data_IF_066532905923
#
_entry.id   IF_066532905923
#
_cell.length_a   1.000
_cell.length_b   1.000
_cell.length_c   1.000
_cell.angle_alpha   90.00
_cell.angle_beta   90.00
_cell.angle_gamma   90.00
#
_symmetry.space_group_name_H-M   'P 1'
#
loop_
_entity.id
_entity.type
_entity.pdbx_description
1 polymer ?
#
# COMPACT_ATOMS: atom_id res chain seq x y z
N UNK A 1 -12.85 -15.21 -9.60
CA UNK A 1 -12.78 -13.63 -8.85
C UNK A 1 -11.94 -12.71 -8.96
N UNK A 2 -12.42 -11.78 -8.37
CA UNK A 2 -11.26 -10.04 -8.19
C UNK A 2 -11.80 -9.44 -9.64
N UNK A 3 -11.33 -8.14 -9.66
CA UNK A 3 -11.42 -7.23 -10.73
C UNK A 3 -11.47 -7.89 -12.06
N UNK A 4 -11.40 -8.72 -12.22
CA UNK A 4 -11.76 -9.20 -13.59
C UNK A 4 -12.95 -9.86 -13.61
N UNK A 5 -13.31 -10.41 -13.06
CA UNK A 5 -14.87 -11.40 -12.82
C UNK A 5 -16.22 -9.78 -12.30
N UNK A 6 -15.78 -8.91 -11.82
CA UNK A 6 -16.71 -7.64 -11.80
C UNK A 6 -16.62 -6.63 -12.75
N UNK A 7 -15.60 -6.65 -13.08
CA UNK A 7 -15.16 -5.70 -14.52
C UNK A 7 -16.42 -6.59 -15.96
N UNK A 8 -15.92 -7.82 -15.98
CA UNK A 8 -16.47 -8.80 -16.51
C UNK A 8 -18.30 -8.55 -16.17
N UNK A 9 -18.70 -8.85 -15.61
CA UNK A 9 -19.95 -9.23 -15.12
C UNK A 9 -21.00 -7.93 -15.35
N UNK A 10 -20.12 -6.84 -14.78
CA UNK A 10 -21.03 -5.45 -15.32
C UNK A 10 -20.87 -4.68 -16.93
N UNK A 11 -19.41 -4.98 -17.12
CA UNK A 11 -19.34 -4.63 -18.65
C UNK A 11 -18.82 -5.03 -19.42
N UNK A 12 -18.75 -6.41 -19.86
CA UNK A 12 -18.27 -7.18 -20.71
C UNK A 12 -17.21 -7.69 -20.93
N UNK A 13 -16.48 -8.74 -21.66
CA UNK A 13 -15.28 -9.37 -21.61
C UNK A 13 -14.07 -8.28 -21.53
N UNK A 14 -14.03 -6.89 -22.84
CA UNK A 14 -13.54 -6.19 -22.87
C UNK A 14 -12.84 -5.57 -21.76
N UNK A 15 -13.59 -4.50 -20.77
CA UNK A 15 -13.60 -4.22 -19.53
C UNK A 15 -12.87 -4.78 -18.84
N UNK A 16 -13.60 -6.19 -18.33
CA UNK A 16 -12.68 -7.32 -17.70
C UNK A 16 -11.48 -7.67 -18.16
N UNK A 17 -11.12 -7.68 -18.79
CA UNK A 17 -9.58 -7.78 -19.55
C UNK A 17 -8.83 -6.51 -19.39
N UNK A 18 -9.04 -5.54 -19.62
CA UNK A 18 -8.70 -4.45 -19.60
C UNK A 18 -8.51 -4.14 -18.25
N UNK A 19 -9.53 -4.23 -17.17
CA UNK A 19 -9.09 -4.25 -15.68
C UNK A 19 -8.03 -5.15 -15.27
N UNK A 20 -8.12 -6.32 -15.44
CA UNK A 20 -7.30 -7.30 -15.09
C UNK A 20 -5.65 -6.69 -15.89
N UNK A 21 -5.62 -6.06 -16.64
CA UNK A 21 -4.40 -6.16 -17.68
C UNK A 21 -3.73 -4.47 -16.46
N UNK A 22 -4.68 -3.46 -16.51
CA UNK A 22 -4.32 -2.21 -15.74
C UNK A 22 -4.03 -2.95 -14.27
N UNK A 23 -4.61 -3.61 -13.51
CA UNK A 23 -4.35 -3.73 -12.42
C UNK A 23 -3.11 -4.75 -12.14
N UNK A 24 -2.47 -5.80 -13.00
CA UNK A 24 -1.31 -6.40 -13.47
C UNK A 24 -0.51 -5.65 -13.38
N UNK A 25 -0.51 -4.42 -14.21
CA UNK A 25 0.93 -3.30 -14.26
C UNK A 25 1.07 -2.37 -13.00
N UNK A 26 -0.48 -1.75 -12.69
CA UNK A 26 -0.13 -0.95 -11.52
C UNK A 26 0.42 -1.52 -10.52
N UNK A 27 -0.05 -3.13 -9.76
CA UNK A 27 0.80 -3.76 -9.24
C UNK A 27 2.47 -4.07 -9.42
N UNK A 28 2.82 -4.62 -10.89
CA UNK A 28 4.25 -4.60 -11.07
C UNK A 28 5.07 -3.29 -10.68
N UNK A 29 4.50 -2.00 -11.38
CA UNK A 29 5.04 -0.59 -11.34
C UNK A 29 4.49 -0.58 -9.66
N UNK A 30 3.90 -0.82 -8.84
CA UNK A 30 3.63 -0.47 -6.91
C UNK A 30 5.28 -1.33 -6.69
N UNK A 31 4.97 -2.57 -6.83
CA UNK A 31 5.72 -2.73 -6.45
C UNK A 31 7.44 -2.38 -6.63
N UNK A 32 7.97 -1.93 -8.09
CA UNK A 32 8.87 -0.72 -7.96
C UNK A 32 9.64 0.09 -7.02
N UNK A 33 8.14 0.85 -7.06
CA UNK A 33 7.93 2.09 -6.00
C UNK A 33 8.15 1.41 -4.35
N UNK A 34 7.88 0.40 -4.07
CA UNK A 34 7.84 0.08 -2.82
C UNK A 34 9.31 -0.01 -2.48
N UNK A 35 10.08 -1.11 -3.30
CA UNK A 35 11.42 -1.22 -3.38
C UNK A 35 12.39 -0.02 -3.20
N UNK A 36 11.79 1.19 -4.35
CA UNK A 36 12.91 2.29 -4.06
C UNK A 36 12.63 3.19 -2.89
N UNK A 37 11.31 3.23 -2.10
CA UNK A 37 11.24 3.16 -0.62
C UNK A 37 12.00 2.63 0.39
N UNK A 38 11.65 1.66 -0.10
CA UNK A 38 12.29 0.60 0.91
C UNK A 38 14.04 0.86 1.45
N UNK A 39 14.57 1.30 0.31
CA UNK A 39 16.31 1.25 -0.09
C UNK A 39 16.28 2.63 -0.08
N UNK A 40 15.61 3.50 -0.58
CA UNK A 40 15.80 5.06 0.31
C UNK A 40 15.94 5.43 1.54
N UNK A 41 14.83 4.82 2.35
CA UNK A 41 14.68 4.76 3.56
C UNK A 41 15.88 4.42 4.25
N UNK A 42 16.58 3.10 3.84
CA UNK A 42 17.62 2.49 4.28
C UNK A 42 19.06 3.26 4.16
N UNK A 43 18.99 4.12 2.44
CA UNK A 43 19.87 4.77 2.50
C UNK A 43 20.39 6.13 3.78
N UNK A 44 19.35 6.14 4.34
CA UNK A 44 19.34 7.09 5.67
C UNK A 44 20.64 6.81 6.82
N UNK A 45 20.57 4.85 6.53
CA UNK A 45 21.98 4.40 7.17
C UNK A 45 23.10 4.18 6.44
N UNK A 46 22.89 3.49 5.08
CA UNK A 46 23.79 3.37 4.60
C UNK A 46 23.59 3.81 3.59
N UNK A 47 24.48 5.08 3.12
CA UNK A 47 24.91 5.89 2.01
C UNK A 47 24.93 5.21 0.64
N UNK A 48 25.29 4.32 1.04
CA UNK A 48 25.53 3.08 -0.50
C UNK A 48 23.95 2.92 -1.51
N UNK A 49 23.35 3.59 -0.43
CA UNK A 49 21.78 3.23 -1.34
C UNK A 49 21.00 4.40 -2.10
N UNK A 50 21.62 6.04 -1.44
CA UNK A 50 21.15 6.70 -1.69
C UNK A 50 19.74 6.94 -1.72
N UNK A 51 19.23 7.36 -2.78
CA UNK A 51 17.72 7.69 -2.83
C UNK A 51 16.91 6.46 -3.41
N UNK A 52 17.77 5.19 -3.16
CA UNK A 52 16.88 3.73 -3.24
C UNK A 52 17.00 3.45 -4.89
N UNK A 53 18.07 4.25 -5.57
CA UNK A 53 18.17 4.26 -7.15
C UNK A 53 19.27 3.96 -7.42
N UNK A 54 20.40 4.23 -6.52
CA UNK A 54 21.93 3.33 -6.80
C UNK A 54 21.39 2.03 -7.73
N UNK A 55 23.13 1.20 -8.16
CA UNK A 55 23.21 0.14 -8.41
C UNK A 55 23.39 -1.00 -7.29
N UNK A 56 24.24 -0.34 -6.15
CA UNK A 56 23.47 -1.09 -5.22
C UNK A 56 22.13 -1.21 -4.36
N UNK A 57 21.50 -0.41 -4.41
CA UNK A 57 19.93 -0.64 -4.51
C UNK A 57 19.10 -1.55 -5.07
N UNK A 58 19.09 -1.32 -6.81
CA UNK A 58 19.14 -2.11 -7.97
C UNK A 58 19.10 -3.46 -7.19
N UNK A 59 19.96 -4.07 -7.57
CA UNK A 59 21.01 -5.33 -7.17
C UNK A 59 20.65 -6.00 -5.62
N UNK A 60 20.51 -5.50 -4.45
CA UNK A 60 19.59 -5.47 -3.76
C UNK A 60 18.08 -6.11 -3.53
N UNK A 61 17.73 -4.99 -3.90
CA UNK A 61 16.30 -5.18 -4.11
C UNK A 61 15.83 -6.22 -5.21
N UNK A 62 16.96 -6.62 -6.22
CA UNK A 62 16.07 -7.80 -6.86
C UNK A 62 16.65 -8.94 -6.11
N UNK A 63 17.51 -9.16 -5.12
CA UNK A 63 18.20 -10.49 -4.43
C UNK A 63 17.27 -10.42 -3.62
N UNK A 64 16.48 -9.61 -2.67
CA UNK A 64 15.13 -9.77 -1.69
C UNK A 64 13.82 -10.24 -2.86
N UNK A 65 13.55 -9.33 -3.55
CA UNK A 65 12.38 -9.84 -5.03
C UNK A 65 12.54 -11.80 -5.03
N UNK A 66 13.59 -11.91 -5.33
CA UNK A 66 13.72 -13.52 -5.69
C UNK A 66 14.25 -14.16 -4.80
N UNK A 67 14.29 -13.75 -3.23
CA UNK A 67 14.29 -14.37 -1.79
C UNK A 67 13.08 -14.47 -1.72
N UNK A 68 11.79 -13.59 -1.57
CA UNK A 68 10.41 -13.26 -1.27
C UNK A 68 9.65 -14.70 -2.54
N UNK A 69 10.11 -13.92 -3.56
CA UNK A 69 10.03 -15.16 -4.84
C UNK A 69 10.42 -17.08 -4.80
N UNK A 70 11.24 -17.12 -4.35
CA UNK A 70 11.28 -18.70 -3.88
C UNK A 70 10.78 -19.28 -2.39
N UNK A 71 10.72 -18.07 -1.73
CA UNK A 71 9.70 -18.33 -0.69
C UNK A 71 8.51 -18.65 -0.90
N UNK A 72 7.50 -18.00 -1.96
CA UNK A 72 6.34 -18.27 -2.36
C UNK A 72 6.14 -19.84 -3.00
N UNK A 73 7.16 -20.13 -3.79
CA UNK A 73 7.65 -21.21 -4.44
C UNK A 73 7.54 -22.20 -3.66
N UNK A 74 7.91 -21.95 -2.32
CA UNK A 74 8.11 -23.46 -1.50
C UNK A 74 6.45 -23.68 -0.66
N UNK A 75 5.74 -22.46 -0.84
CA UNK A 75 4.79 -22.56 -0.13
C UNK A 75 4.05 -21.27 0.58
N UNK A 76 2.56 -21.62 0.52
CA UNK A 76 1.82 -20.54 1.11
C UNK A 76 2.09 -20.21 2.56
N UNK A 77 2.26 -21.28 3.27
CA UNK A 77 2.25 -21.31 4.91
C UNK A 77 3.44 -20.39 5.48
N UNK A 78 4.44 -20.77 4.45
CA UNK A 78 5.93 -19.79 5.00
C UNK A 78 6.01 -18.27 4.55
N UNK A 79 4.92 -18.20 3.35
CA UNK A 79 4.69 -16.67 2.90
C UNK A 79 3.41 -15.93 3.89
N UNK A 80 2.65 -17.32 4.39
CA UNK A 80 1.75 -16.11 5.32
C UNK A 80 3.01 -16.20 6.54
N UNK A 81 3.27 -17.20 7.32
CA UNK A 81 3.81 -16.43 8.54
C UNK A 81 4.56 -15.23 8.31
N UNK A 82 5.46 -14.77 7.40
CA UNK A 82 6.52 -13.93 7.32
C UNK A 82 5.17 -13.05 6.78
N UNK A 83 4.63 -12.81 5.89
CA UNK A 83 3.55 -12.01 5.91
C UNK A 83 2.60 -11.30 7.15
N UNK A 84 2.59 -12.38 8.29
CA UNK A 84 2.09 -11.60 9.71
C UNK A 84 2.81 -10.73 10.38
N UNK A 85 4.25 -11.28 10.49
CA UNK A 85 5.44 -10.97 11.16
C UNK A 85 5.78 -9.80 10.51
N UNK A 86 5.57 -9.06 9.06
CA UNK A 86 5.77 -7.67 8.51
C UNK A 86 4.56 -6.83 8.96
N UNK A 87 2.83 -7.88 8.73
CA UNK A 87 1.88 -7.25 9.41
C UNK A 87 1.61 -6.31 10.55
N UNK A 88 2.20 -7.29 11.64
CA UNK A 88 2.66 -6.93 12.79
C UNK A 88 3.73 -5.70 13.08
N UNK A 89 4.78 -5.68 12.29
CA UNK A 89 5.78 -4.52 12.48
C UNK A 89 5.55 -3.33 11.70
N UNK A 90 4.85 -3.05 10.54
CA UNK A 90 4.27 -2.03 10.25
C UNK A 90 3.44 -1.95 11.15
N UNK A 91 2.12 -2.59 11.64
CA UNK A 91 0.48 -2.08 12.34
C UNK A 91 1.15 -1.29 13.75
N UNK A 92 1.94 -2.10 14.50
CA UNK A 92 2.60 -1.73 15.99
C UNK A 92 3.06 -0.37 15.98
N UNK A 93 4.31 -0.16 15.13
CA UNK A 93 4.63 1.59 15.06
C UNK A 93 3.65 2.99 14.94
N UNK A 94 2.59 2.13 13.99
CA UNK A 94 1.78 2.78 13.09
C UNK A 94 0.56 3.49 14.22
N UNK A 95 0.32 2.59 14.94
CA UNK A 95 -0.72 2.74 16.12
C UNK A 95 0.00 3.53 17.31
N UNK A 96 1.14 3.11 17.51
CA UNK A 96 1.86 3.85 18.26
C UNK A 96 2.27 5.45 18.73
N UNK A 97 2.56 5.41 16.97
CA UNK A 97 2.58 6.90 16.33
C UNK A 97 1.15 7.36 16.56
N UNK A 98 0.27 7.09 16.21
CA UNK A 98 -1.27 7.07 16.51
C UNK A 98 -1.28 7.63 18.20
N UNK A 99 -1.36 6.90 18.56
CA UNK A 99 -1.13 7.10 20.17
C UNK A 99 -0.34 8.53 20.37
N UNK A 100 0.83 8.57 20.56
CA UNK A 100 1.69 9.45 20.71
C UNK A 100 0.97 11.38 20.01
N UNK A 101 0.75 10.80 18.63
CA UNK A 101 -0.13 12.09 18.13
C UNK A 101 -1.52 12.56 18.61
N UNK A 102 -2.11 11.58 19.84
CA UNK A 102 -3.02 12.21 20.04
C UNK A 102 -2.53 12.52 21.73
N UNK A 103 -1.62 11.78 22.13
CA UNK A 103 -1.11 12.91 23.32
C UNK A 103 -0.40 14.24 22.74
N UNK A 104 0.32 14.26 22.00
CA UNK A 104 1.33 15.11 21.51
C UNK A 104 -0.10 16.40 20.59
N UNK A 105 -1.40 16.09 20.59
CA UNK A 105 -1.79 17.12 19.92
C UNK A 105 -2.14 18.40 20.13
N UNK A 106 -2.01 19.77 20.09
CA UNK A 106 -1.81 20.96 20.25
C UNK A 106 -2.84 21.42 19.23
N UNK A 107 -4.26 22.02 20.04
CA UNK A 107 -5.53 22.88 19.50
C UNK A 107 -5.04 23.87 18.80
N UNK A 108 -4.00 24.86 19.51
CA UNK A 108 -3.97 26.20 19.18
C UNK A 108 -2.94 25.98 18.03
N UNK A 109 -1.94 25.22 17.74
CA UNK A 109 -1.44 25.04 16.58
C UNK A 109 -1.93 24.68 15.42
N UNK A 110 -3.23 22.78 15.51
CA UNK A 110 -4.02 22.70 14.81
C UNK A 110 -4.89 23.99 14.23
N UNK A 111 -5.51 25.27 15.07
CA UNK A 111 -6.37 25.81 14.45
C UNK A 111 -5.74 27.26 13.77
N UNK A 112 -4.16 27.46 14.25
CA UNK A 112 -3.68 28.05 13.62
C UNK A 112 -3.41 28.58 12.06
N UNK A 113 -3.56 27.89 10.94
CA UNK A 113 -4.06 27.12 10.16
C UNK A 113 -4.54 25.92 9.02
N UNK A 114 -5.71 25.82 9.67
CA UNK A 114 -6.53 24.76 9.14
C UNK A 114 -6.22 24.41 7.69
N UNK A 115 -6.18 25.22 7.20
CA UNK A 115 -6.45 25.24 5.77
C UNK A 115 -4.61 25.60 4.94
N UNK A 116 -4.02 25.52 5.46
CA UNK A 116 -2.57 25.49 5.03
C UNK A 116 -2.50 26.92 3.84
N UNK A 117 -3.40 28.01 4.35
CA UNK A 117 -3.20 29.47 3.51
C UNK A 117 -2.16 30.17 3.62
N UNK A 118 -1.43 29.96 4.95
CA UNK A 118 -0.39 31.07 5.50
C UNK A 118 0.76 30.74 4.68
N UNK A 119 0.68 29.48 4.35
CA UNK A 119 2.03 28.28 3.73
C UNK A 119 2.26 28.41 1.76
N UNK A 120 2.72 29.86 1.14
CA UNK A 120 2.98 29.71 -0.23
C UNK A 120 3.31 28.34 -0.73
N UNK A 121 4.16 27.39 -0.08
CA UNK A 121 4.43 25.93 -0.48
C UNK A 121 3.40 25.03 -0.47
N UNK A 122 2.33 25.58 0.51
CA UNK A 122 1.57 24.30 0.26
C UNK A 122 0.24 24.51 -1.14
N UNK A 123 0.51 25.80 -1.65
CA UNK A 123 -0.33 26.50 -2.96
C UNK A 123 -1.89 26.64 -2.80
N UNK A 124 -2.75 26.47 -3.51
CA UNK A 124 -4.38 26.70 -3.21
C UNK A 124 -4.88 25.39 -2.67
N UNK A 125 -5.75 25.71 -1.65
CA UNK A 125 -6.39 24.41 -1.36
C UNK A 125 -7.01 23.80 -2.27
N UNK A 126 -7.46 23.73 -3.29
CA UNK A 126 -7.60 22.81 -4.47
C UNK A 126 -6.59 22.37 -4.72
N UNK A 127 -5.17 22.54 -5.06
CA UNK A 127 -3.90 21.84 -5.04
C UNK A 127 -3.52 21.18 -3.98
N UNK A 128 -3.87 21.58 -2.62
CA UNK A 128 -3.82 20.30 -1.97
C UNK A 128 -4.67 19.31 -1.91
N UNK A 129 -5.96 19.52 -1.90
CA UNK A 129 -7.64 18.75 -1.91
C UNK A 129 -7.01 17.80 -3.32
N UNK A 130 -6.54 18.17 -4.70
CA UNK A 130 -5.79 17.23 -5.68
C UNK A 130 -4.93 16.49 -5.21
N UNK A 131 -4.14 16.84 -4.68
CA UNK A 131 -2.83 16.07 -4.28
C UNK A 131 -3.08 14.87 -2.87
N UNK A 132 -3.72 14.86 -2.23
CA UNK A 132 -4.22 14.34 -1.61
C UNK A 132 -5.36 13.23 -2.39
N UNK A 133 -6.05 13.80 -2.91
CA UNK A 133 -6.76 12.45 -3.33
C UNK A 133 -6.34 11.46 -4.29
N UNK A 134 -5.17 11.83 -4.75
CA UNK A 134 -4.05 11.09 -5.61
C UNK A 134 -3.17 10.24 -4.34
N UNK A 135 -3.20 10.69 -3.44
CA UNK A 135 -2.31 9.69 -2.30
C UNK A 135 -3.66 8.74 -1.67
N UNK A 136 -4.87 9.38 -1.66
CA UNK A 136 -5.91 8.64 -1.24
C UNK A 136 -6.37 7.61 -2.05
N UNK A 137 -7.04 7.47 -3.15
CA UNK A 137 -6.66 6.73 -3.95
C UNK A 137 -5.85 5.20 -4.10
N UNK A 138 -4.78 5.48 -4.29
CA UNK A 138 -3.76 4.84 -3.87
C UNK A 138 -3.32 3.88 -2.71
N UNK A 139 -3.70 4.65 -1.21
CA UNK A 139 -4.23 3.89 0.05
C UNK A 139 -5.48 2.87 -0.33
N UNK A 140 -6.46 3.35 -0.94
CA UNK A 140 -7.69 2.25 -0.96
C UNK A 140 -7.27 1.30 -1.87
N UNK A 141 -6.37 1.02 -2.74
CA UNK A 141 -5.40 -0.04 -3.27
C UNK A 141 -5.32 -1.11 -2.81
N UNK A 142 -5.63 -2.46 -3.06
CA UNK A 142 -5.28 -3.63 -1.95
C UNK A 142 -6.40 -4.11 -0.85
N UNK A 143 -7.73 -2.87 -0.79
CA UNK A 143 -8.82 -3.52 -0.40
C UNK A 143 -9.37 -4.66 -0.89
N UNK A 144 -9.13 -5.11 -2.10
CA UNK A 144 -9.66 -6.22 -2.44
C UNK A 144 -9.50 -7.50 -3.31
N UNK A 145 -8.11 -7.24 -2.20
CA UNK A 145 -7.04 -7.96 -1.89
C UNK A 145 -7.92 -9.68 -0.99
N UNK A 146 -8.68 -9.07 -0.52
CA UNK A 146 -9.68 -10.04 0.44
C UNK A 146 -10.66 -10.94 -0.45
N UNK A 147 -10.95 -10.22 -1.28
CA UNK A 147 -11.78 -11.18 -2.97
C UNK A 147 -11.47 -11.85 -3.78
N UNK A 148 -9.59 -11.93 -4.01
CA UNK A 148 -8.93 -12.44 -4.58
C UNK A 148 -8.52 -14.17 -4.05
N UNK A 149 -8.85 -14.14 -2.54
CA UNK A 149 -8.97 -15.33 -1.69
C UNK A 149 -10.15 -16.08 -1.27
N UNK A 150 -11.13 -15.49 -2.28
CA UNK A 150 -12.67 -16.00 -2.32
C UNK A 150 -12.30 -17.50 -1.73
N UNK A 151 -11.93 -18.07 -3.43
CA UNK A 151 -11.85 -19.26 -3.19
C UNK A 151 -11.43 -20.80 -2.36
N UNK A 152 -10.48 -20.08 -1.16
CA UNK A 152 -10.16 -20.15 -0.51
C UNK A 152 -10.56 -20.08 1.08
N UNK A 153 -11.46 -19.05 0.84
CA UNK A 153 -11.80 -19.02 1.94
C UNK A 153 -12.93 -19.96 2.47
N UNK A 154 -12.71 -20.25 3.97
CA UNK A 154 -13.76 -21.54 4.69
C UNK A 154 -14.94 -21.24 4.93
N UNK A 155 -15.38 -19.66 4.81
CA UNK A 155 -16.19 -19.30 4.58
C UNK A 155 -16.57 -18.32 4.09
N UNK A 156 -17.43 -18.11 2.69
CA UNK A 156 -17.63 -16.98 1.70
C UNK A 156 -18.20 -15.66 2.39
N UNK A 157 -19.06 -16.05 3.48
CA UNK A 157 -19.25 -15.03 4.37
C UNK A 157 -18.33 -13.70 4.94
N UNK A 158 -17.11 -14.53 5.45
CA UNK A 158 -15.78 -13.98 5.90
C UNK A 158 -15.10 -12.79 4.88
N UNK A 159 -15.16 -13.83 4.27
CA UNK A 159 -14.48 -12.41 2.83
C UNK A 159 -14.93 -11.14 3.03
N UNK A 160 -16.06 -11.13 2.70
CA UNK A 160 -17.47 -9.61 3.07
C UNK A 160 -17.37 -9.35 4.07
N UNK A 161 -17.00 -9.30 5.40
CA UNK A 161 -16.96 -9.29 6.92
C UNK A 161 -15.51 -8.29 6.30
N UNK A 162 -14.27 -9.49 6.16
CA UNK A 162 -13.07 -9.15 6.11
C UNK A 162 -12.92 -7.63 5.44
N UNK A 163 -13.41 -7.70 4.01
CA UNK A 163 -13.53 -6.39 3.45
C UNK A 163 -13.92 -5.19 3.83
N UNK A 164 -14.82 -5.41 4.57
CA UNK A 164 -15.75 -4.18 5.41
C UNK A 164 -15.10 -3.80 6.03
N UNK A 165 -14.36 -4.41 7.29
CA UNK A 165 -13.26 -4.25 8.30
C UNK A 165 -12.13 -3.81 7.66
N UNK A 166 -11.79 -4.51 6.74
CA UNK A 166 -10.37 -3.35 6.24
C UNK A 166 -10.69 -2.15 5.45
N UNK A 167 -11.97 -2.05 5.42
CA UNK A 167 -12.42 -0.48 4.81
C UNK A 167 -12.65 0.55 5.37
N UNK A 168 -13.25 -0.08 6.69
CA UNK A 168 -13.43 0.99 7.70
C UNK A 168 -12.58 1.34 9.26
N UNK A 169 -10.91 0.63 8.87
CA UNK A 169 -9.86 0.54 9.65
C UNK A 169 -9.18 1.67 8.62
#
# INVERSE_FOLDING_TARGET
>A
GGVYAYAKAGFGDYMGFSSAWGYWISAWLGNVGYFVLLFSTLGYFFPIFGEGNTPAAVISASLLLWGVHFLVLRGIKEAAFINLVTTVAKVVPLLLFVLIAVFAFRLDIFTADIWGVKNPDLGSVMNQVRNMMLVTVWVFIGIEGASIFSARAEKRSDVGKATVIGFIT
#
